data_IF_429291177556
#
_entry.id   IF_429291177556
#
_cell.length_a   1.000
_cell.length_b   1.000
_cell.length_c   1.000
_cell.angle_alpha   90.00
_cell.angle_beta   90.00
_cell.angle_gamma   90.00
#
_symmetry.space_group_name_H-M   'P 1'
#
loop_
_entity.id
_entity.type
_entity.pdbx_description
1 polymer ?
#
# COMPACT_ATOMS: atom_id res chain seq x y z
N UNK A 1 42.18 1.03 -14.52
CA UNK A 1 41.84 1.39 -13.14
C UNK A 1 40.72 2.32 -13.40
N UNK A 2 40.75 3.13 -14.52
CA UNK A 2 39.70 4.58 -15.12
C UNK A 2 38.45 3.74 -15.62
N UNK A 3 38.27 2.65 -15.56
CA UNK A 3 37.01 2.30 -16.50
C UNK A 3 36.28 1.69 -15.34
N UNK A 4 37.28 0.75 -14.45
CA UNK A 4 36.46 0.14 -12.85
C UNK A 4 35.84 1.55 -12.26
N UNK A 5 36.47 2.49 -12.14
CA UNK A 5 36.20 3.69 -11.47
C UNK A 5 34.44 4.59 -12.11
N UNK A 6 34.90 4.14 -13.30
CA UNK A 6 33.56 5.01 -14.20
C UNK A 6 32.22 3.70 -14.23
N UNK A 7 32.18 2.45 -13.97
CA UNK A 7 31.31 1.09 -13.75
C UNK A 7 30.79 1.28 -12.23
N UNK A 8 31.62 1.61 -11.52
CA UNK A 8 31.63 1.95 -9.74
C UNK A 8 30.82 2.99 -9.43
N UNK A 9 30.81 4.60 -10.47
CA UNK A 9 30.04 5.05 -10.14
C UNK A 9 28.86 4.99 -10.93
N UNK A 10 28.69 4.50 -12.39
CA UNK A 10 27.36 4.23 -13.18
C UNK A 10 26.54 2.90 -12.04
N UNK A 11 27.25 2.03 -11.35
CA UNK A 11 26.52 1.25 -10.58
C UNK A 11 25.54 2.08 -8.93
N UNK A 12 26.74 3.39 -8.08
CA UNK A 12 25.92 3.93 -7.51
C UNK A 12 25.27 5.11 -7.85
N UNK A 13 24.78 5.29 -9.11
CA UNK A 13 24.20 6.27 -9.76
C UNK A 13 22.89 5.36 -9.71
N UNK A 14 23.20 4.32 -10.22
CA UNK A 14 21.62 3.56 -10.50
C UNK A 14 21.08 3.07 -9.27
N UNK A 15 21.60 2.87 -8.02
CA UNK A 15 21.22 2.31 -6.98
C UNK A 15 20.34 3.55 -6.26
N UNK A 16 20.95 4.86 -5.91
CA UNK A 16 19.95 6.41 -6.25
C UNK A 16 18.42 6.39 -6.71
N UNK A 17 18.78 5.95 -8.15
CA UNK A 17 17.20 6.40 -8.60
C UNK A 17 16.29 5.24 -8.11
N UNK A 18 16.07 3.81 -7.46
CA UNK A 18 15.59 2.98 -7.01
C UNK A 18 14.70 3.03 -5.64
N UNK A 19 15.19 4.45 -5.18
CA UNK A 19 14.84 4.71 -3.85
C UNK A 19 13.96 5.13 -3.72
N UNK A 20 12.59 5.65 -4.72
CA UNK A 20 10.98 6.39 -5.02
C UNK A 20 10.46 5.26 -5.55
N UNK A 21 10.50 4.09 -4.75
CA UNK A 21 9.62 2.74 -4.64
C UNK A 21 8.59 3.24 -4.08
N UNK A 22 7.50 3.77 -3.81
CA UNK A 22 6.80 4.31 -2.85
C UNK A 22 5.61 2.85 -2.75
N UNK A 23 5.84 2.04 -1.49
CA UNK A 23 5.07 1.24 -0.99
C UNK A 23 3.92 1.70 -1.61
N UNK A 24 2.56 1.08 -2.46
CA UNK A 24 1.45 1.28 -2.51
C UNK A 24 0.86 1.27 -1.15
N UNK A 25 0.61 2.50 -0.19
CA UNK A 25 0.27 2.97 1.05
C UNK A 25 -1.65 2.14 0.61
N UNK A 26 -1.61 0.80 1.63
CA UNK A 26 -2.84 0.51 1.50
C UNK A 26 -4.07 1.58 2.52
N UNK A 27 -5.26 1.68 1.45
CA UNK A 27 -6.29 2.23 1.73
C UNK A 27 -6.69 1.66 3.37
N UNK A 28 -5.98 0.79 4.10
CA UNK A 28 -6.91 0.00 4.86
C UNK A 28 -5.78 1.02 6.31
N UNK A 29 -6.15 1.79 7.40
CA UNK A 29 -6.21 1.73 8.85
C UNK A 29 -6.07 0.93 9.62
N UNK A 30 -5.26 0.34 10.20
CA UNK A 30 -5.28 -0.83 11.51
C UNK A 30 -5.35 0.09 12.64
N UNK A 31 -4.99 0.93 13.01
CA UNK A 31 -5.46 2.02 13.97
C UNK A 31 -6.38 3.08 13.69
N UNK A 32 -7.55 2.80 14.73
CA UNK A 32 -8.66 2.80 15.01
C UNK A 32 -8.84 4.81 15.22
N UNK A 33 -7.63 5.09 15.87
CA UNK A 33 -7.85 6.58 16.42
C UNK A 33 -7.16 7.48 15.18
N UNK A 34 -6.46 6.88 14.44
CA UNK A 34 -6.11 7.27 12.80
C UNK A 34 -7.30 7.50 12.12
N UNK A 35 -7.69 6.35 11.95
CA UNK A 35 -8.75 6.26 10.69
C UNK A 35 -9.64 7.46 11.55
N UNK A 36 -10.06 7.36 12.52
CA UNK A 36 -11.04 8.60 12.99
C UNK A 36 -10.80 9.49 12.37
N UNK A 37 -9.69 10.28 12.90
CA UNK A 37 -8.68 11.79 12.63
C UNK A 37 -8.70 11.87 10.86
N UNK A 38 -8.33 10.88 10.30
CA UNK A 38 -8.54 11.11 8.85
C UNK A 38 -10.27 11.17 8.48
N UNK A 39 -10.97 10.60 9.04
CA UNK A 39 -12.46 9.92 8.43
C UNK A 39 -13.03 11.70 8.70
N UNK A 40 -12.82 12.10 10.13
CA UNK A 40 -13.08 13.79 10.17
C UNK A 40 -12.62 14.65 9.68
N UNK A 41 -11.85 14.70 9.24
CA UNK A 41 -10.40 15.73 8.34
C UNK A 41 -11.05 15.86 6.71
N UNK A 42 -11.37 14.20 6.26
CA UNK A 42 -11.90 14.33 4.91
C UNK A 42 -13.26 14.28 4.78
N UNK A 43 -14.20 14.67 5.51
CA UNK A 43 -16.04 14.56 6.02
C UNK A 43 -16.64 13.44 5.62
N UNK A 44 -15.59 12.01 5.22
CA UNK A 44 -15.89 10.80 5.06
C UNK A 44 -16.34 9.83 6.19
N UNK A 45 -17.38 8.88 5.96
CA UNK A 45 -17.71 7.73 6.66
C UNK A 45 -16.48 6.85 7.20
N UNK A 46 -16.35 5.93 7.78
CA UNK A 46 -15.56 5.30 8.18
C UNK A 46 -16.16 3.28 7.75
N UNK A 47 -15.23 2.87 7.09
CA UNK A 47 -15.84 1.30 6.84
C UNK A 47 -14.72 0.83 7.44
N UNK A 48 -15.75 -0.27 8.20
CA UNK A 48 -14.81 -1.17 8.69
C UNK A 48 -15.50 -2.98 9.02
N UNK A 49 -13.75 -3.00 8.09
CA UNK A 49 -14.10 -4.75 8.02
C UNK A 49 -13.51 -5.40 9.75
N UNK A 50 -13.94 -6.56 9.89
CA UNK A 50 -14.02 -7.15 10.39
C UNK A 50 -13.13 -8.85 9.67
N UNK A 51 -12.36 -9.05 9.54
CA UNK A 51 -11.80 -10.13 9.24
C UNK A 51 -10.74 -11.06 10.17
N UNK A 52 -10.62 -12.07 9.75
CA UNK A 52 -9.90 -13.29 11.13
C UNK A 52 -10.20 -14.70 11.19
N UNK A 53 -11.24 -14.93 9.80
CA UNK A 53 -11.15 -16.30 9.68
C UNK A 53 -10.52 -16.50 8.45
N UNK A 54 -9.39 -17.97 8.26
CA UNK A 54 -8.93 -18.16 6.99
C UNK A 54 -9.53 -19.40 6.57
N UNK A 55 -10.84 -19.15 6.77
CA UNK A 55 -11.94 -20.71 6.37
C UNK A 55 -13.49 -20.10 6.25
N UNK A 56 -13.61 -18.42 6.04
CA UNK A 56 -14.56 -17.70 5.82
C UNK A 56 -14.91 -17.69 4.32
N UNK A 57 -15.35 -18.77 3.47
CA UNK A 57 -15.57 -18.61 2.22
C UNK A 57 -15.96 -17.70 1.66
N UNK A 58 -17.29 -16.78 1.71
CA UNK A 58 -17.43 -15.46 1.76
C UNK A 58 -17.06 -14.29 1.95
N UNK A 59 -16.59 -14.42 3.02
CA UNK A 59 -15.08 -12.77 3.61
C UNK A 59 -14.20 -13.21 2.25
N UNK A 60 -13.59 -14.41 1.93
CA UNK A 60 -12.48 -14.41 0.99
C UNK A 60 -13.25 -14.22 -0.21
N UNK A 61 -14.15 -14.26 -0.68
CA UNK A 61 -15.27 -14.07 -1.79
C UNK A 61 -15.26 -12.58 -1.90
N UNK A 62 -15.78 -11.99 -0.73
CA UNK A 62 -15.63 -10.13 -0.72
C UNK A 62 -14.30 -9.68 -1.26
N UNK A 63 -13.62 -9.82 -0.51
CA UNK A 63 -12.04 -9.37 -0.38
C UNK A 63 -11.49 -9.77 -1.97
N UNK A 64 -11.86 -10.72 -2.63
CA UNK A 64 -11.30 -10.80 -3.91
C UNK A 64 -12.32 -10.33 -5.19
N UNK A 65 -13.43 -10.14 -5.03
CA UNK A 65 -14.47 -9.58 -5.90
C UNK A 65 -14.29 -7.95 -5.52
N UNK A 66 -14.11 -7.24 -4.22
CA UNK A 66 -14.69 -5.53 -4.51
C UNK A 66 -13.23 -5.18 -3.69
N UNK A 67 -12.44 -5.89 -2.22
CA UNK A 67 -11.52 -4.87 -1.86
C UNK A 67 -9.81 -5.09 -2.39
N UNK A 68 -9.62 -5.90 -3.09
CA UNK A 68 -8.60 -6.08 -3.90
C UNK A 68 -8.58 -6.21 -5.28
N UNK A 69 -9.68 -5.45 -5.62
CA UNK A 69 -9.87 -4.61 -6.95
C UNK A 69 -9.31 -3.46 -7.43
N UNK A 70 -8.14 -3.17 -8.24
CA UNK A 70 -7.87 -1.86 -8.73
C UNK A 70 -8.76 -0.64 -8.39
N UNK A 71 -10.05 -0.73 -8.47
CA UNK A 71 -11.09 0.33 -8.92
C UNK A 71 -11.81 0.77 -6.95
N UNK A 72 -11.80 -0.30 -6.18
CA UNK A 72 -11.61 0.10 -4.65
C UNK A 72 -10.13 0.83 -3.75
N UNK A 73 -8.99 0.09 -4.54
CA UNK A 73 -7.87 0.51 -3.73
C UNK A 73 -7.92 2.36 -4.47
N UNK A 74 -7.83 2.55 -5.62
CA UNK A 74 -8.08 3.94 -6.10
C UNK A 74 -9.26 5.11 -5.86
N UNK A 75 -10.27 4.78 -4.77
CA UNK A 75 -11.36 5.48 -4.30
C UNK A 75 -10.63 6.08 -3.21
#
# INVERSE_FOLDING_TARGET
MKNLKFLIVALLTTVMLTSFIDNESSIWLTDYKEALTKAKAENKLILMDFSGSDWCSNCIRLEKSVFQTEVFNTY
#
